data_IF_268793306816
#
_entry.id   IF_268793306816
#
_cell.length_a   1.000
_cell.length_b   1.000
_cell.length_c   1.000
_cell.angle_alpha   90.00
_cell.angle_beta   90.00
_cell.angle_gamma   90.00
#
_symmetry.space_group_name_H-M   'P 1'
#
loop_
_entity.id
_entity.type
_entity.pdbx_description
1 polymer ?
#
# COMPACT_ATOMS: atom_id res chain seq x y z
N UNK A 1 44.95 36.74 -17.06
CA UNK A 1 43.16 36.33 -16.03
C UNK A 1 42.73 35.34 -16.97
N UNK A 2 42.71 33.75 -16.87
CA UNK A 2 42.01 32.75 -16.97
C UNK A 2 40.60 33.35 -17.13
N UNK A 3 39.87 32.98 -18.49
CA UNK A 3 38.66 31.71 -18.23
C UNK A 3 38.46 30.43 -18.78
N UNK A 4 38.77 29.23 -19.09
CA UNK A 4 38.55 28.39 -19.38
C UNK A 4 37.24 27.99 -19.36
N UNK A 5 36.42 27.58 -20.41
CA UNK A 5 35.35 27.26 -20.76
C UNK A 5 34.40 25.76 -20.68
N UNK A 6 34.95 24.96 -19.32
CA UNK A 6 35.07 23.77 -19.16
C UNK A 6 33.58 23.02 -20.02
N UNK A 7 34.07 21.93 -20.64
CA UNK A 7 33.50 21.18 -21.83
C UNK A 7 32.64 19.81 -21.25
N UNK A 8 31.31 19.81 -21.04
CA UNK A 8 31.35 18.49 -20.68
C UNK A 8 31.51 17.47 -21.09
N UNK A 9 32.07 16.33 -20.81
CA UNK A 9 32.97 15.35 -20.69
C UNK A 9 32.00 14.24 -19.99
N UNK A 10 30.93 13.86 -20.49
CA UNK A 10 31.06 12.42 -19.88
C UNK A 10 32.04 11.28 -19.59
N UNK A 11 32.02 10.60 -18.47
CA UNK A 11 32.84 9.68 -18.02
C UNK A 11 32.10 8.37 -18.96
N UNK A 12 33.01 8.02 -20.01
CA UNK A 12 32.90 6.75 -20.20
C UNK A 12 33.38 5.44 -19.28
N UNK A 13 32.34 4.24 -19.13
CA UNK A 13 32.27 3.53 -17.99
C UNK A 13 33.73 2.33 -18.74
N UNK A 14 34.93 2.11 -17.56
CA UNK A 14 35.85 1.54 -17.54
C UNK A 14 35.60 -0.07 -17.43
N UNK A 15 35.42 -0.81 -18.56
CA UNK A 15 35.31 -2.00 -18.47
C UNK A 15 36.25 -2.91 -17.79
N UNK A 16 37.11 -2.59 -17.40
CA UNK A 16 37.83 -3.72 -16.42
C UNK A 16 37.85 -3.41 -15.20
N UNK A 17 36.87 -3.26 -14.25
CA UNK A 17 36.39 -3.08 -12.72
C UNK A 17 35.98 -4.53 -12.35
N UNK A 18 36.92 -5.06 -11.54
CA UNK A 18 36.48 -6.67 -11.18
C UNK A 18 35.18 -6.83 -10.49
N UNK A 19 34.30 -5.62 -10.15
CA UNK A 19 32.77 -5.75 -9.43
C UNK A 19 31.86 -5.18 -10.23
N UNK A 20 32.12 -5.61 -11.52
CA UNK A 20 31.03 -5.12 -12.47
C UNK A 20 30.37 -6.17 -12.94
N UNK A 21 31.19 -7.35 -12.23
CA UNK A 21 29.70 -8.82 -12.36
C UNK A 21 28.39 -8.83 -11.22
N UNK A 22 29.24 -8.51 -10.38
CA UNK A 22 28.00 -8.02 -9.15
C UNK A 22 27.37 -6.31 -9.57
N UNK A 23 27.70 -5.74 -10.48
CA UNK A 23 26.66 -4.31 -10.28
C UNK A 23 25.73 -4.92 -11.32
N UNK A 24 24.06 -4.26 -10.44
CA UNK A 24 22.85 -5.26 -11.25
C UNK A 24 22.67 -3.93 -11.90
N UNK A 25 22.42 -4.46 -13.33
CA UNK A 25 22.89 -4.16 -14.91
C UNK A 25 21.05 -3.55 -15.14
N UNK A 26 20.04 -3.98 -14.75
CA UNK A 26 18.63 -3.58 -14.22
C UNK A 26 18.51 -2.30 -13.83
N UNK A 27 18.10 -0.90 -14.38
CA UNK A 27 17.74 0.48 -13.75
C UNK A 27 16.64 -0.03 -13.02
N UNK A 28 15.71 -0.71 -13.36
CA UNK A 28 14.58 -0.91 -12.87
C UNK A 28 14.72 -1.94 -11.43
N UNK A 29 16.01 -2.52 -11.50
CA UNK A 29 16.19 -3.66 -10.52
C UNK A 29 16.99 -2.55 -8.98
N UNK A 30 17.57 -1.70 -9.27
CA UNK A 30 18.19 -0.94 -8.40
C UNK A 30 17.87 -0.39 -6.88
N UNK A 31 16.64 -0.35 -6.94
CA UNK A 31 15.61 0.38 -5.78
C UNK A 31 15.61 -0.72 -4.62
N UNK A 32 15.84 -2.51 -4.97
CA UNK A 32 15.39 -3.28 -3.84
C UNK A 32 16.91 -3.66 -3.46
N UNK A 33 17.98 -2.65 -3.57
CA UNK A 33 19.37 -3.14 -2.94
C UNK A 33 19.63 -1.85 -2.29
N UNK A 34 19.10 -0.68 -2.31
CA UNK A 34 19.44 0.24 -1.58
C UNK A 34 19.37 0.07 0.31
N UNK A 35 20.04 0.15 1.37
CA UNK A 35 20.18 0.07 2.28
C UNK A 35 18.69 1.03 3.19
N UNK A 36 18.78 2.01 2.71
CA UNK A 36 17.44 2.65 2.95
C UNK A 36 15.66 2.14 2.40
N UNK A 37 15.61 1.45 1.86
CA UNK A 37 14.56 0.57 1.28
C UNK A 37 13.39 1.06 2.07
N UNK A 38 13.72 0.14 3.62
CA UNK A 38 12.84 0.75 4.54
C UNK A 38 12.86 1.51 5.60
N UNK A 39 13.79 2.69 4.81
CA UNK A 39 13.95 4.20 5.34
C UNK A 39 12.67 5.15 4.70
N UNK A 40 11.60 4.79 4.61
CA UNK A 40 10.24 5.37 3.73
C UNK A 40 10.70 6.82 4.46
N UNK A 41 10.20 7.99 4.20
CA UNK A 41 9.92 9.47 5.07
C UNK A 41 8.60 8.98 5.22
N UNK A 42 7.55 8.20 4.65
CA UNK A 42 6.07 7.82 4.82
C UNK A 42 5.62 6.69 5.07
N UNK A 43 6.22 6.51 6.24
CA UNK A 43 5.93 5.10 6.98
C UNK A 43 4.59 5.88 7.74
N UNK A 44 3.41 4.62 7.68
CA UNK A 44 2.99 3.83 6.49
C UNK A 44 2.49 4.77 5.46
N UNK A 45 3.22 4.06 4.32
CA UNK A 45 2.91 4.31 2.51
C UNK A 45 1.59 4.85 2.74
N UNK A 46 1.03 6.36 2.62
CA UNK A 46 -0.22 6.16 2.02
C UNK A 46 -0.96 4.58 0.94
N UNK A 47 -2.06 4.63 1.86
CA UNK A 47 -3.00 3.36 0.67
C UNK A 47 -3.46 3.98 -1.30
N UNK A 48 -2.91 5.36 -1.15
CA UNK A 48 -3.31 5.67 -2.39
C UNK A 48 -1.81 5.40 -3.47
N UNK A 49 -0.90 5.40 -3.04
CA UNK A 49 0.43 5.37 -3.10
C UNK A 49 0.77 3.50 -3.11
N UNK A 50 0.02 2.69 -2.39
CA UNK A 50 0.14 0.98 -2.47
C UNK A 50 -0.54 0.76 -3.48
N UNK A 51 -1.34 1.22 -4.08
CA UNK A 51 -2.45 0.45 -4.61
C UNK A 51 -1.65 0.24 -6.25
N UNK A 52 -1.28 -1.15 -7.08
CA UNK A 52 -0.81 -1.32 -8.20
C UNK A 52 -1.36 -0.10 -9.03
N UNK A 53 -0.10 0.19 -9.94
CA UNK A 53 -0.94 1.68 -11.08
C UNK A 53 -1.50 1.00 -12.21
N UNK A 54 -1.24 -0.50 -12.66
CA UNK A 54 -2.16 -0.64 -13.60
C UNK A 54 -3.32 -0.98 -13.60
N UNK A 55 -4.32 -1.16 -11.81
CA UNK A 55 -5.07 -1.01 -11.49
C UNK A 55 -5.94 0.62 -11.86
N UNK A 56 -5.69 1.30 -12.19
CA UNK A 56 -6.08 2.68 -11.99
C UNK A 56 -5.75 3.26 -13.57
N UNK A 57 -5.60 2.12 -14.69
CA UNK A 57 -5.74 2.49 -15.96
C UNK A 57 -7.75 2.79 -16.32
N UNK A 58 -8.02 3.78 -17.50
CA UNK A 58 -9.12 4.09 -17.22
C UNK A 58 -10.25 2.39 -17.82
N UNK A 59 -10.08 1.71 -18.46
CA UNK A 59 -10.31 0.59 -19.05
C UNK A 59 -10.40 -0.43 -17.79
N UNK A 60 -9.88 -0.75 -16.52
CA UNK A 60 -9.24 -1.79 -15.37
C UNK A 60 -10.42 -0.65 -14.61
N UNK A 61 -10.63 0.36 -14.47
CA UNK A 61 -11.67 1.31 -13.32
C UNK A 61 -13.05 0.80 -14.27
N UNK A 62 -13.28 1.41 -15.25
CA UNK A 62 -14.67 0.66 -16.03
C UNK A 62 -15.05 -0.49 -15.94
N UNK A 63 -13.97 -2.27 -15.92
CA UNK A 63 -14.04 -3.04 -15.24
C UNK A 63 -14.64 -3.37 -13.75
N UNK A 64 -13.90 -2.67 -13.01
CA UNK A 64 -13.93 -2.66 -11.71
C UNK A 64 -15.73 -2.21 -10.70
N UNK A 65 -15.75 -0.66 -11.88
CA UNK A 65 -17.31 -0.31 -12.20
C UNK A 65 -18.33 -1.56 -12.17
N UNK A 66 -17.98 -2.34 -13.22
CA UNK A 66 -19.09 -3.16 -13.60
C UNK A 66 -19.25 -4.07 -12.60
N UNK A 67 -18.05 -4.81 -12.11
CA UNK A 67 -18.00 -5.53 -10.69
C UNK A 67 -18.84 -5.43 -9.41
N UNK A 68 -19.48 -3.83 -9.40
CA UNK A 68 -20.10 -3.69 -8.30
C UNK A 68 -21.92 -4.10 -8.72
N UNK A 69 -22.09 -4.49 -9.36
CA UNK A 69 -23.61 -4.67 -10.00
C UNK A 69 -23.90 -5.99 -10.59
N UNK A 70 -22.29 -7.41 -10.29
CA UNK A 70 -22.32 -8.59 -11.04
C UNK A 70 -22.56 -9.50 -9.74
N UNK A 71 -23.78 -10.05 -9.82
CA UNK A 71 -24.58 -10.78 -8.92
C UNK A 71 -23.95 -11.51 -7.90
N UNK A 72 -22.95 -12.76 -8.85
CA UNK A 72 -21.91 -13.54 -8.23
C UNK A 72 -20.96 -12.90 -6.98
N UNK A 73 -20.59 -11.57 -7.82
CA UNK A 73 -19.59 -10.68 -6.94
C UNK A 73 -20.37 -10.37 -5.43
N UNK A 74 -21.60 -9.83 -5.51
CA UNK A 74 -22.61 -9.54 -4.46
C UNK A 74 -22.73 -10.53 -3.56
N UNK A 75 -23.12 -11.99 -4.09
CA UNK A 75 -23.37 -13.42 -3.70
C UNK A 75 -22.24 -13.68 -2.54
N UNK A 76 -20.92 -13.42 -2.75
CA UNK A 76 -19.67 -13.80 -3.23
C UNK A 76 -19.35 -13.20 -1.77
N UNK A 77 -19.46 -11.76 -1.67
CA UNK A 77 -19.03 -10.49 -0.84
C UNK A 77 -20.10 -11.02 0.31
N UNK A 78 -21.39 -10.91 0.34
CA UNK A 78 -22.50 -10.91 0.91
C UNK A 78 -22.02 -12.42 1.86
N UNK A 79 -21.49 -13.27 1.72
CA UNK A 79 -21.21 -14.66 2.32
C UNK A 79 -19.72 -14.47 3.20
N UNK A 80 -19.33 -14.00 2.75
CA UNK A 80 -17.65 -13.60 3.34
C UNK A 80 -18.27 -12.27 4.39
N UNK A 81 -19.42 -11.59 4.28
CA UNK A 81 -19.10 -10.74 5.17
C UNK A 81 -19.83 -11.68 6.41
N UNK A 82 -20.45 -13.22 6.35
CA UNK A 82 -20.94 -13.58 7.34
C UNK A 82 -20.12 -14.38 8.02
N UNK A 83 -18.48 -14.45 7.73
CA UNK A 83 -17.86 -14.94 8.57
C UNK A 83 -17.16 -14.04 10.17
N UNK A 84 -18.41 -12.51 9.86
CA UNK A 84 -17.90 -11.73 11.21
C UNK A 84 -19.33 -11.57 12.13
N UNK A 85 -18.38 -11.76 13.04
CA UNK A 85 -19.94 -11.81 14.19
C UNK A 85 -19.57 -10.19 14.91
N UNK A 86 -21.04 -9.59 14.50
CA UNK A 86 -20.93 -8.45 15.39
C UNK A 86 -21.38 -8.61 16.75
N UNK A 87 -21.32 -7.57 17.16
CA UNK A 87 -22.01 -7.48 18.98
C UNK A 87 -23.26 -6.53 18.70
N UNK A 88 -23.83 -6.99 19.75
CA UNK A 88 -25.19 -6.59 20.05
C UNK A 88 -25.53 -5.21 19.26
N UNK A 89 -23.90 -4.04 19.52
CA UNK A 89 -24.03 -2.61 18.58
C UNK A 89 -24.22 -2.44 17.43
N UNK A 90 -23.77 -3.77 16.69
CA UNK A 90 -23.51 -3.68 15.04
C UNK A 90 -22.06 -3.15 14.75
N UNK A 91 -21.13 -3.77 16.03
CA UNK A 91 -19.55 -3.90 15.73
C UNK A 91 -19.11 -4.89 15.44
N UNK A 92 -17.72 -4.79 15.19
CA UNK A 92 -16.59 -6.35 14.88
C UNK A 92 -16.12 -5.72 15.82
N UNK A 93 -16.02 -6.53 16.71
CA UNK A 93 -14.79 -6.65 17.93
C UNK A 93 -13.16 -6.72 17.85
N UNK A 94 -12.40 -6.35 18.35
CA UNK A 94 -11.13 -7.03 17.54
C UNK A 94 -10.50 -8.14 17.80
N UNK A 95 -11.43 -8.94 18.78
CA UNK A 95 -10.98 -10.54 18.60
C UNK A 95 -11.60 -11.13 17.26
N UNK A 96 -12.78 -10.63 17.05
CA UNK A 96 -13.46 -11.41 15.84
C UNK A 96 -12.52 -10.64 14.70
N UNK A 97 -12.14 -9.69 14.94
CA UNK A 97 -11.19 -9.02 13.72
C UNK A 97 -9.81 -10.11 13.71
N UNK A 98 -9.20 -10.17 14.32
CA UNK A 98 -7.97 -10.81 14.50
C UNK A 98 -8.31 -12.43 14.04
N UNK A 99 -9.47 -13.09 14.44
CA UNK A 99 -9.92 -14.70 14.30
C UNK A 99 -9.83 -14.53 12.84
N UNK A 100 -11.03 -13.93 12.53
CA UNK A 100 -11.11 -13.67 10.96
C UNK A 100 -9.97 -13.42 9.99
N UNK A 101 -9.20 -12.60 10.24
CA UNK A 101 -7.62 -12.03 9.51
C UNK A 101 -6.66 -13.39 9.38
N UNK A 102 -6.55 -13.67 10.61
CA UNK A 102 -5.49 -15.14 10.92
C UNK A 102 -6.24 -16.56 9.68
N UNK A 103 -7.37 -16.39 9.87
CA UNK A 103 -7.77 -17.60 8.35
C UNK A 103 -7.16 -17.16 7.39
N UNK A 104 -7.57 -15.62 6.97
CA UNK A 104 -7.58 -15.14 5.78
C UNK A 104 -5.57 -15.43 5.53
N UNK A 105 -5.03 -14.68 6.27
CA UNK A 105 -3.62 -14.56 6.58
C UNK A 105 -2.61 -16.20 5.91
N UNK A 106 -3.42 -17.15 6.43
CA UNK A 106 -2.91 -18.19 6.57
C UNK A 106 -3.65 -19.52 5.15
N UNK A 107 -4.12 -18.89 4.59
CA UNK A 107 -4.36 -18.92 3.13
C UNK A 107 -3.49 -18.04 2.19
N UNK A 108 -3.50 -16.83 2.06
CA UNK A 108 -2.77 -16.20 1.01
C UNK A 108 -1.68 -16.42 1.72
N UNK A 109 -0.49 -16.40 2.84
CA UNK A 109 0.67 -16.51 3.03
C UNK A 109 1.27 -17.88 3.85
N UNK A 110 0.82 -18.85 2.87
CA UNK A 110 1.26 -19.99 3.37
C UNK A 110 3.22 -20.20 3.83
N UNK A 111 3.11 -20.72 5.05
CA UNK A 111 4.29 -21.33 5.56
C UNK A 111 4.96 -19.60 6.41
N UNK A 112 4.17 -18.52 6.62
CA UNK A 112 4.61 -17.26 7.84
C UNK A 112 3.67 -18.29 9.21
N UNK A 113 5.03 -17.88 9.99
CA UNK A 113 5.14 -17.97 11.61
C UNK A 113 3.28 -17.41 12.15
N UNK A 114 2.55 -18.16 12.90
CA UNK A 114 1.75 -17.72 13.76
C UNK A 114 1.71 -16.53 14.03
N UNK A 115 3.07 -16.46 15.04
CA UNK A 115 3.11 -15.23 15.78
C UNK A 115 3.47 -14.12 15.08
N UNK A 116 4.04 -14.06 13.68
CA UNK A 116 4.53 -13.13 12.77
C UNK A 116 3.03 -12.43 12.16
N UNK A 117 1.86 -13.52 11.88
CA UNK A 117 1.21 -13.33 11.47
C UNK A 117 0.15 -12.62 12.42
N UNK A 118 0.30 -13.10 13.42
CA UNK A 118 -0.62 -12.37 14.74
C UNK A 118 -0.39 -10.88 15.01
N UNK A 119 1.14 -10.34 14.88
CA UNK A 119 1.55 -9.38 14.76
C UNK A 119 1.44 -8.57 13.42
N UNK A 120 1.42 -8.73 12.27
CA UNK A 120 0.75 -8.26 11.21
C UNK A 120 -0.74 -7.88 11.54
N UNK A 121 -1.33 -8.86 11.75
CA UNK A 121 -2.99 -8.31 12.01
C UNK A 121 -3.02 -7.77 12.99
N UNK A 122 -2.79 -7.31 13.95
CA UNK A 122 -2.27 -6.24 15.29
C UNK A 122 -2.51 -5.18 14.90
N UNK A 123 -1.17 -4.82 13.87
CA UNK A 123 -0.90 -3.74 13.78
C UNK A 123 -1.74 -3.17 12.34
N UNK A 124 -2.70 -3.82 11.70
CA UNK A 124 -3.43 -3.87 11.03
C UNK A 124 -4.33 -3.06 11.59
N UNK A 125 -5.45 -3.64 12.22
CA UNK A 125 -6.40 -3.51 13.45
C UNK A 125 -5.95 -2.09 13.67
N UNK A 126 -4.62 -1.84 14.68
CA UNK A 126 -4.55 -0.51 14.96
C UNK A 126 -4.80 0.51 13.83
N UNK A 127 -4.11 0.51 12.93
CA UNK A 127 -4.07 1.10 11.52
C UNK A 127 -5.30 1.37 10.98
N UNK A 128 -6.03 0.32 10.70
CA UNK A 128 -7.44 0.62 10.52
C UNK A 128 -8.60 1.00 11.40
N UNK A 129 -8.50 0.86 12.64
CA UNK A 129 -9.31 1.67 13.67
C UNK A 129 -9.20 3.13 13.90
N UNK A 130 -8.11 3.27 13.50
CA UNK A 130 -7.39 4.95 13.69
C UNK A 130 -9.02 5.49 12.68
N UNK A 131 -9.84 6.30 13.11
CA UNK A 131 -10.45 7.04 12.19
C UNK A 131 -9.86 8.27 11.77
N UNK A 132 -9.95 7.89 10.51
CA UNK A 132 -9.20 8.87 9.39
C UNK A 132 -10.64 9.65 9.12
N UNK A 133 -10.83 11.06 9.20
CA UNK A 133 -11.56 12.01 9.26
C UNK A 133 -12.33 11.28 7.44
N UNK A 134 -13.60 11.80 7.37
CA UNK A 134 -14.66 11.13 6.34
C UNK A 134 -14.42 12.07 5.36
N UNK A 135 -13.45 11.67 4.22
CA UNK A 135 -13.56 12.47 3.26
C UNK A 135 -14.53 12.27 2.51
N UNK A 136 -14.98 13.64 1.83
CA UNK A 136 -16.05 13.64 1.35
C UNK A 136 -16.13 13.40 0.13
N UNK A 137 -17.26 12.88 -0.43
CA UNK A 137 -17.22 12.33 -2.53
C UNK A 137 -16.48 13.55 -3.18
N UNK A 138 -16.57 14.29 -2.84
CA UNK A 138 -16.30 15.70 -3.79
C UNK A 138 -15.09 15.96 -3.82
N UNK A 139 -14.01 15.47 -2.60
CA UNK A 139 -12.83 16.25 -2.36
C UNK A 139 -11.61 14.67 -2.63
N UNK A 140 -12.44 13.51 -2.95
CA UNK A 140 -11.65 12.22 -3.24
C UNK A 140 -10.50 12.37 -4.28
N UNK A 141 -10.84 13.31 -5.30
CA UNK A 141 -10.06 13.64 -6.30
C UNK A 141 -8.63 14.57 -5.81
N UNK A 142 -8.98 15.31 -4.86
CA UNK A 142 -8.10 16.29 -4.58
C UNK A 142 -7.25 16.10 -2.80
N UNK A 143 -5.93 15.87 -3.24
CA UNK A 143 -4.99 15.46 -2.43
C UNK A 143 -4.93 16.30 -0.84
N UNK A 144 -4.81 17.76 -1.59
CA UNK A 144 -4.76 18.62 -0.71
C UNK A 144 -5.89 19.02 0.38
N UNK A 145 -7.10 18.93 -0.34
CA UNK A 145 -8.38 18.62 0.45
C UNK A 145 -8.83 17.59 1.90
N UNK A 146 -8.06 16.44 1.39
CA UNK A 146 -8.25 14.96 2.13
C UNK A 146 -7.33 15.48 3.12
N UNK A 147 -5.97 16.14 2.81
CA UNK A 147 -5.06 16.47 4.05
C UNK A 147 -5.28 17.44 4.86
N UNK A 148 -5.94 18.53 4.33
CA UNK A 148 -7.16 19.41 5.23
C UNK A 148 -7.98 19.40 5.91
N UNK A 149 -8.76 18.11 5.35
CA UNK A 149 -9.84 17.83 6.01
C UNK A 149 -9.60 16.72 7.63
N UNK A 150 -8.73 15.78 7.27
CA UNK A 150 -7.38 15.21 8.23
C UNK A 150 -6.97 15.93 9.02
N UNK A 151 -6.46 17.37 9.20
CA UNK A 151 -5.80 18.31 10.34
C UNK A 151 -7.02 18.54 10.51
N UNK A 152 -8.12 19.22 10.49
CA UNK A 152 -9.20 19.89 10.94
C UNK A 152 -9.74 18.76 12.29
N UNK A 153 -9.96 17.89 11.65
CA UNK A 153 -10.59 16.33 12.39
C UNK A 153 -9.57 15.99 13.72
N UNK A 154 -8.52 15.63 13.36
CA UNK A 154 -7.41 15.65 14.51
C UNK A 154 -7.34 16.74 15.59
N UNK A 155 -8.02 18.42 15.19
CA UNK A 155 -7.59 19.20 15.99
C UNK A 155 -8.61 19.29 16.78
N UNK A 156 -9.53 18.73 16.73
CA UNK A 156 -11.21 18.49 17.44
C UNK A 156 -11.12 17.90 19.43
#
# INVERSE_FOLDING_TARGET
IQMDTGENRGEEPNENDPNNASKIKSVGLKFVFLGNRDNFPHNPCPYYDDGNPDMYTAEKMEVRRGLKTNEIVKEAVNDFMTEFQMNAQGHISKDEYVKVFMKIGMILRPGIEADELTRIIKEDFELDSMDKAPVRDEDKDDPQKAEKAQQEFEAQ
#
